data_IF_043168127785
#
_entry.id   IF_043168127785
#
_cell.length_a   1.000
_cell.length_b   1.000
_cell.length_c   1.000
_cell.angle_alpha   90.00
_cell.angle_beta   90.00
_cell.angle_gamma   90.00
#
_symmetry.space_group_name_H-M   'P 1'
#
loop_
_entity.id
_entity.type
_entity.pdbx_description
1 polymer ?
#
# COMPACT_ATOMS: atom_id res chain seq x y z
N UNK A 1 32.27 -44.58 11.10
CA UNK A 1 32.96 -43.02 10.54
C UNK A 1 32.12 -43.23 9.37
N UNK A 2 32.09 -43.30 8.29
CA UNK A 2 31.33 -43.53 7.00
C UNK A 2 29.78 -42.83 7.10
N UNK A 3 29.32 -43.88 7.97
CA UNK A 3 27.61 -43.62 7.79
C UNK A 3 27.40 -42.13 8.20
N UNK A 4 27.98 -41.66 9.66
CA UNK A 4 27.85 -40.21 10.28
C UNK A 4 27.69 -39.02 9.67
N UNK A 5 29.02 -39.19 8.32
CA UNK A 5 28.92 -38.05 7.25
C UNK A 5 27.89 -37.50 6.30
N UNK A 6 27.16 -39.05 6.07
CA UNK A 6 26.18 -39.11 5.45
C UNK A 6 24.69 -38.12 5.68
N UNK A 7 24.67 -38.89 6.82
CA UNK A 7 23.43 -38.46 7.60
C UNK A 7 23.75 -36.42 8.53
N UNK A 8 24.71 -36.10 8.31
CA UNK A 8 25.03 -34.53 8.40
C UNK A 8 24.62 -33.42 6.99
N UNK A 9 24.86 -34.46 5.77
CA UNK A 9 24.77 -33.78 4.59
C UNK A 9 23.10 -33.60 4.12
N UNK A 10 22.12 -34.64 5.01
CA UNK A 10 21.03 -34.09 4.49
C UNK A 10 19.95 -33.20 5.06
N UNK A 11 20.45 -32.84 6.38
CA UNK A 11 20.26 -31.46 7.24
C UNK A 11 19.79 -29.96 6.55
N UNK A 12 21.36 -30.00 5.90
CA UNK A 12 21.89 -29.17 5.07
C UNK A 12 21.12 -28.50 3.96
N UNK A 13 19.94 -29.07 3.26
CA UNK A 13 18.97 -29.15 2.15
C UNK A 13 18.15 -28.90 2.47
N UNK A 14 17.23 -28.48 3.65
CA UNK A 14 15.77 -28.52 3.71
C UNK A 14 15.57 -26.85 4.30
N UNK A 15 16.39 -26.65 3.98
CA UNK A 15 15.81 -24.86 4.28
C UNK A 15 16.04 -24.25 2.77
N UNK A 16 15.37 -24.60 1.83
CA UNK A 16 14.49 -24.08 1.09
C UNK A 16 13.50 -22.61 1.31
N UNK A 17 14.25 -21.43 1.89
CA UNK A 17 13.37 -20.57 2.28
C UNK A 17 12.51 -20.29 1.02
N UNK A 18 11.97 -20.77 0.14
CA UNK A 18 10.86 -20.50 -0.94
C UNK A 18 9.49 -20.29 -0.23
N UNK A 19 9.66 -19.67 1.53
CA UNK A 19 8.33 -19.68 2.79
C UNK A 19 7.36 -18.86 1.85
N UNK A 20 6.44 -18.93 2.45
CA UNK A 20 4.92 -17.91 1.89
C UNK A 20 5.12 -16.22 1.37
N UNK A 21 5.15 -16.71 -0.06
CA UNK A 21 5.47 -14.96 -0.15
C UNK A 21 3.91 -14.34 0.04
N UNK A 22 3.57 -13.36 0.51
CA UNK A 22 2.03 -12.94 0.48
C UNK A 22 2.13 -11.91 -1.02
N UNK A 23 0.65 -12.18 -1.15
CA UNK A 23 0.43 -11.84 -2.48
C UNK A 23 0.86 -9.91 -2.48
N UNK A 24 1.44 -9.44 -3.65
CA UNK A 24 1.95 -8.50 -3.74
C UNK A 24 0.63 -7.24 -3.57
N UNK A 25 1.38 -6.00 -2.37
CA UNK A 25 -0.12 -5.01 -1.82
C UNK A 25 0.00 -4.30 -3.62
N UNK A 26 -1.53 -4.27 -3.63
CA UNK A 26 -2.08 -3.57 -4.65
C UNK A 26 -2.04 -1.96 -4.68
N UNK A 27 -1.90 -1.59 -3.71
CA UNK A 27 -2.07 0.11 -3.32
C UNK A 27 -0.51 0.51 -2.64
N UNK A 28 -0.03 1.69 -3.03
CA UNK A 28 0.80 1.86 -3.27
C UNK A 28 0.69 3.87 -2.43
N UNK A 29 0.55 4.13 -1.35
CA UNK A 29 0.37 5.04 -1.20
C UNK A 29 1.24 5.97 -1.02
N UNK A 30 1.50 7.15 -1.50
CA UNK A 30 2.46 8.24 -1.31
C UNK A 30 1.77 9.43 -0.65
N UNK A 31 2.66 10.46 0.09
CA UNK A 31 2.08 11.74 1.04
C UNK A 31 2.59 12.54 -0.05
N UNK A 32 1.69 13.63 -0.22
CA UNK A 32 2.20 14.86 -1.29
C UNK A 32 2.89 15.54 -0.54
N UNK A 33 4.42 16.21 -0.77
CA UNK A 33 5.14 17.17 -0.68
C UNK A 33 5.36 16.55 1.15
N UNK A 34 5.87 15.13 0.99
CA UNK A 34 6.80 14.54 2.04
C UNK A 34 8.07 15.03 1.79
N UNK A 35 9.18 14.77 1.16
CA UNK A 35 9.97 15.48 0.76
C UNK A 35 10.05 16.61 1.98
N UNK A 36 9.04 17.71 1.89
CA UNK A 36 9.18 19.11 2.64
C UNK A 36 8.51 19.16 3.77
N UNK A 37 7.80 17.88 4.07
CA UNK A 37 6.88 17.80 5.64
C UNK A 37 8.16 17.07 6.36
N UNK A 38 8.92 16.36 5.80
CA UNK A 38 9.48 15.36 6.23
C UNK A 38 11.24 15.18 5.62
N UNK A 39 11.95 16.32 6.08
CA UNK A 39 13.06 16.67 4.98
C UNK A 39 13.96 15.53 5.53
N UNK A 40 14.93 15.31 4.46
CA UNK A 40 16.19 14.02 4.95
C UNK A 40 16.94 14.49 6.25
N UNK A 41 17.29 15.45 6.15
CA UNK A 41 17.97 16.26 7.44
C UNK A 41 17.51 16.09 9.30
N UNK A 42 16.62 15.70 8.88
CA UNK A 42 15.86 15.40 10.42
C UNK A 42 16.02 13.71 10.61
N UNK A 43 16.92 13.56 11.55
CA UNK A 43 17.05 11.99 11.96
C UNK A 43 15.93 11.30 12.68
N UNK A 44 15.08 11.88 12.72
CA UNK A 44 13.96 10.79 13.35
C UNK A 44 12.66 11.02 11.76
N UNK A 45 13.39 11.53 10.35
CA UNK A 45 12.15 11.21 9.69
C UNK A 45 11.73 10.20 9.24
N UNK A 46 12.24 8.90 8.95
CA UNK A 46 11.83 7.86 9.08
C UNK A 46 10.34 7.36 10.19
N UNK A 47 11.00 7.80 11.41
CA UNK A 47 9.72 7.54 12.18
C UNK A 47 8.63 8.08 12.15
N UNK A 48 8.78 9.47 12.04
CA UNK A 48 8.02 10.66 12.11
C UNK A 48 6.76 10.16 10.80
N UNK A 49 7.51 10.07 9.47
CA UNK A 49 6.28 9.35 8.33
C UNK A 49 6.07 8.34 8.57
N UNK A 50 6.05 7.14 9.40
CA UNK A 50 5.63 6.27 9.87
C UNK A 50 4.38 6.55 10.94
N UNK A 51 4.96 7.14 11.56
CA UNK A 51 3.53 7.68 12.73
C UNK A 51 2.77 8.35 11.89
N UNK A 52 2.64 9.27 11.05
CA UNK A 52 1.69 10.08 10.48
C UNK A 52 1.16 9.41 9.76
N UNK A 53 1.43 8.09 8.75
CA UNK A 53 0.53 7.39 7.73
C UNK A 53 -0.15 6.52 9.04
N UNK A 54 0.45 6.06 10.02
CA UNK A 54 -0.15 4.70 11.11
C UNK A 54 -1.66 6.18 11.31
N UNK A 55 -1.32 7.10 11.97
CA UNK A 55 -2.58 8.00 12.65
C UNK A 55 -3.08 8.34 11.30
N UNK A 56 -3.05 8.42 10.27
CA UNK A 56 -3.91 8.81 9.17
C UNK A 56 -4.83 7.53 8.37
N UNK A 57 -3.72 6.51 8.59
CA UNK A 57 -4.46 5.56 8.36
C UNK A 57 -5.92 5.23 9.52
N UNK A 58 -5.52 4.80 10.37
CA UNK A 58 -6.11 4.41 11.69
C UNK A 58 -7.20 5.13 11.72
N UNK A 59 -7.30 6.76 11.26
CA UNK A 59 -8.50 7.65 11.92
C UNK A 59 -9.22 7.43 10.70
N UNK A 60 -9.21 6.66 9.25
CA UNK A 60 -9.82 6.75 8.38
C UNK A 60 -10.49 5.72 8.20
N UNK A 61 -10.09 4.23 8.97
CA UNK A 61 -10.51 3.18 9.28
C UNK A 61 -9.50 2.44 8.39
N UNK A 62 -8.60 2.27 7.68
CA UNK A 62 -7.57 1.72 7.21
C UNK A 62 -6.69 0.56 7.85
N UNK A 63 -6.20 -0.22 8.02
CA UNK A 63 -5.53 -1.09 8.38
C UNK A 63 -4.42 -0.63 7.74
N UNK A 64 -3.56 -0.52 8.97
CA UNK A 64 -2.10 0.30 8.84
C UNK A 64 -1.11 -0.32 7.81
N UNK A 65 -1.10 -1.88 8.66
CA UNK A 65 -0.04 -2.86 7.98
C UNK A 65 -0.21 -3.12 6.98
N UNK A 66 -1.73 -3.53 6.06
CA UNK A 66 -1.85 -3.67 4.86
C UNK A 66 -1.54 -2.43 3.38
N UNK A 67 -2.52 -1.07 4.61
CA UNK A 67 -2.23 0.18 3.39
C UNK A 67 -3.22 -0.53 2.25
N UNK A 68 -4.50 -0.69 2.92
CA UNK A 68 -5.47 -1.32 1.63
C UNK A 68 -6.85 -1.69 2.13
N UNK A 69 -7.88 -1.09 1.65
CA UNK A 69 -9.27 -1.40 1.74
C UNK A 69 -9.83 -1.23 0.44
N UNK A 70 -10.99 -2.19 0.15
CA UNK A 70 -12.06 -2.69 -0.69
C UNK A 70 -13.25 -1.30 -0.32
N UNK A 71 -13.06 -0.90 0.92
CA UNK A 71 -13.98 0.24 0.86
C UNK A 71 -13.51 1.57 0.39
N UNK A 72 -14.54 1.89 -0.08
CA UNK A 72 -14.19 3.25 -0.95
C UNK A 72 -14.15 4.74 -0.51
N UNK A 73 -14.97 4.58 0.31
CA UNK A 73 -14.99 5.74 1.69
C UNK A 73 -13.61 5.70 2.17
N UNK A 74 -13.30 4.75 2.73
CA UNK A 74 -11.78 4.63 3.66
C UNK A 74 -10.46 5.18 2.74
N UNK A 75 -10.43 5.14 1.18
CA UNK A 75 -9.56 5.13 0.54
C UNK A 75 -9.67 6.94 0.21
N UNK A 76 -11.03 7.26 -0.10
CA UNK A 76 -11.46 8.23 -0.30
C UNK A 76 -10.62 9.81 0.59
N UNK A 77 -10.89 9.19 2.00
CA UNK A 77 -10.49 9.61 3.53
C UNK A 77 -9.36 9.99 3.13
N UNK A 78 -8.65 9.01 3.05
CA UNK A 78 -7.21 8.77 3.15
C UNK A 78 -6.27 10.31 2.07
N UNK A 79 -7.00 10.04 0.82
CA UNK A 79 -6.82 10.58 -0.20
C UNK A 79 -7.21 12.19 0.48
N UNK A 80 -8.32 12.53 1.00
CA UNK A 80 -8.52 13.59 1.22
C UNK A 80 -7.37 14.44 2.35
N UNK A 81 -6.41 13.61 3.27
CA UNK A 81 -5.52 13.90 3.64
C UNK A 81 -4.32 14.40 3.19
N UNK A 82 -4.34 14.31 1.84
CA UNK A 82 -2.83 14.01 1.14
C UNK A 82 -1.91 12.97 0.82
N UNK A 83 -2.68 12.01 0.81
CA UNK A 83 -2.08 11.07 0.55
C UNK A 83 -2.43 10.41 -0.88
N UNK A 84 -1.57 9.80 -1.96
CA UNK A 84 -2.15 9.07 -3.35
C UNK A 84 -1.70 8.31 -3.60
N UNK A 85 -2.54 7.41 -4.44
CA UNK A 85 -2.15 6.26 -5.67
C UNK A 85 -0.72 6.37 -6.27
N UNK A 86 0.02 5.61 -6.33
CA UNK A 86 0.71 6.48 -7.72
C UNK A 86 0.56 6.19 -9.13
N UNK A 87 -0.85 4.95 -8.74
CA UNK A 87 -1.21 5.09 -10.11
C UNK A 87 -2.26 6.06 -10.37
N UNK A 88 -2.71 7.19 -9.76
CA UNK A 88 -3.87 8.17 -9.53
C UNK A 88 -4.91 7.61 -8.42
N UNK A 89 -6.06 8.58 -8.66
CA UNK A 89 -7.16 8.62 -8.23
C UNK A 89 -7.34 7.31 -7.41
N UNK A 90 -8.22 7.07 -6.37
CA UNK A 90 -8.54 5.90 -6.01
C UNK A 90 -9.90 5.59 -6.79
N UNK A 91 -10.75 6.67 -7.04
CA UNK A 91 -11.43 5.99 -7.70
C UNK A 91 -11.79 6.36 -9.29
N UNK A 92 -10.50 6.09 -9.76
CA UNK A 92 -10.08 5.58 -11.12
C UNK A 92 -9.51 4.21 -11.03
N UNK A 93 -9.15 3.90 -10.02
CA UNK A 93 -8.50 2.44 -9.78
C UNK A 93 -9.76 1.71 -10.19
N UNK A 94 -9.44 -0.09 -10.26
CA UNK A 94 -9.98 -1.11 -10.93
C UNK A 94 -10.86 -1.77 -9.62
N UNK A 95 -10.45 -1.95 -9.13
CA UNK A 95 -10.88 -2.52 -7.59
C UNK A 95 -12.62 -1.47 -7.34
N UNK A 96 -11.96 0.06 -7.94
CA UNK A 96 -13.11 1.18 -7.41
C UNK A 96 -13.86 1.52 -8.62
N UNK A 97 -13.48 1.33 -9.63
CA UNK A 97 -14.54 1.84 -10.78
C UNK A 97 -16.04 1.75 -10.40
N UNK A 98 -16.32 0.73 -10.46
CA UNK A 98 -18.23 0.19 -10.41
C UNK A 98 -18.94 0.55 -8.88
N UNK A 99 -17.83 1.29 -8.24
CA UNK A 99 -18.07 1.83 -6.73
C UNK A 99 -19.42 2.99 -6.96
N UNK A 100 -20.48 2.73 -6.63
CA UNK A 100 -21.53 4.10 -6.17
C UNK A 100 -20.95 5.53 -6.27
N UNK A 101 -20.35 5.34 -4.73
CA UNK A 101 -19.54 6.47 -4.58
C UNK A 101 -18.56 6.79 -5.43
N UNK A 102 -17.44 5.83 -6.28
CA UNK A 102 -16.50 6.59 -6.94
C UNK A 102 -17.02 6.80 -8.19
N UNK A 103 -18.35 6.28 -8.35
CA UNK A 103 -18.92 6.68 -10.00
C UNK A 103 -19.91 8.12 -9.68
N UNK A 104 -20.34 8.51 -8.75
CA UNK A 104 -20.46 10.17 -8.21
C UNK A 104 -19.37 10.98 -7.91
N UNK A 105 -17.89 10.77 -7.32
CA UNK A 105 -16.69 11.24 -7.33
C UNK A 105 -16.37 11.47 -9.04
N UNK A 106 -16.25 10.67 -9.71
CA UNK A 106 -15.49 10.55 -11.08
C UNK A 106 -16.43 11.37 -11.67
N UNK A 107 -18.12 12.10 -11.69
CA UNK A 107 -18.56 13.05 -12.22
C UNK A 107 -18.26 14.51 -11.99
N UNK A 108 -17.41 15.01 -11.13
CA UNK A 108 -17.00 15.82 -10.21
C UNK A 108 -15.34 16.33 -10.53
N UNK A 109 -14.82 14.96 -10.27
CA UNK A 109 -13.45 15.29 -10.64
C UNK A 109 -12.45 14.96 -11.91
N UNK A 110 -12.92 13.76 -12.61
CA UNK A 110 -12.74 12.79 -13.80
C UNK A 110 -12.22 13.89 -14.86
N UNK A 111 -11.54 13.20 -15.53
CA UNK A 111 -11.26 13.86 -16.98
C UNK A 111 -12.31 13.51 -17.49
N UNK A 112 -13.65 14.34 -19.01
CA UNK A 112 -14.48 13.35 -19.61
C UNK A 112 -14.30 12.28 -19.83
N UNK A 113 -12.55 12.11 -20.65
CA UNK A 113 -12.71 10.86 -21.06
C UNK A 113 -11.65 9.41 -20.46
N UNK A 114 -11.98 9.97 -18.86
CA UNK A 114 -11.23 8.79 -17.79
C UNK A 114 -12.15 7.74 -18.65
N UNK A 115 -11.05 6.80 -18.45
CA UNK A 115 -11.37 5.08 -18.75
C UNK A 115 -10.72 4.28 -17.79
N UNK A 116 -11.44 3.17 -17.41
CA UNK A 116 -10.83 2.43 -16.37
C UNK A 116 -9.82 2.09 -17.08
N UNK A 117 -9.33 1.37 -17.83
CA UNK A 117 -8.04 0.81 -18.35
C UNK A 117 -7.81 1.32 -19.70
N UNK A 118 -7.38 2.38 -20.04
CA UNK A 118 -6.66 2.50 -21.68
C UNK A 118 -7.95 2.28 -22.93
#
# INVERSE_FOLDING_TARGET
MRFLLILFSLTLFSCSFGGFKPAPQHYHWRLHNADALFPESDPNVLTKYVDRKEKDMKNCGMDYVTGESINPEVNLCLEKKGWYLEGGPVCEERLMWDSPICIQWRKKHSKPDAKPWG
#
